data_IF_045765258062
#
_entry.id   IF_045765258062
#
_cell.length_a   1.000
_cell.length_b   1.000
_cell.length_c   1.000
_cell.angle_alpha   90.00
_cell.angle_beta   90.00
_cell.angle_gamma   90.00
#
_symmetry.space_group_name_H-M   'P 1'
#
loop_
_entity.id
_entity.type
_entity.pdbx_description
1 polymer ?
#
# COMPACT_ATOMS: atom_id res chain seq x y z
N UNK A 1 -0.99 -1.40 9.55
CA UNK A 1 -2.03 -1.13 8.49
C UNK A 1 -1.64 -0.57 7.21
N UNK A 2 -0.73 0.49 6.90
CA UNK A 2 -0.27 1.34 5.04
C UNK A 2 0.78 -0.12 4.47
N UNK A 3 1.40 -0.72 5.31
CA UNK A 3 2.04 -1.80 4.10
C UNK A 3 0.91 -2.67 3.93
N UNK A 4 0.36 -3.39 4.27
CA UNK A 4 -0.91 -4.00 4.08
C UNK A 4 -1.55 -3.94 3.07
N UNK A 5 -2.28 -2.75 3.45
CA UNK A 5 -2.84 -2.38 2.26
C UNK A 5 -2.03 -1.45 1.01
N UNK A 6 -1.02 -1.00 0.86
CA UNK A 6 -0.14 -1.18 -0.32
C UNK A 6 0.24 -2.61 -0.63
N UNK A 7 0.49 -3.77 0.07
CA UNK A 7 0.77 -5.39 -0.41
C UNK A 7 -0.62 -6.10 -1.14
N UNK A 8 -1.95 -5.43 -0.43
CA UNK A 8 -3.17 -5.72 -1.37
C UNK A 8 -3.42 -4.81 -2.30
N UNK A 9 -2.80 -3.61 -2.26
CA UNK A 9 -3.22 -3.12 -3.35
C UNK A 9 -2.65 -3.56 -5.06
N UNK A 10 -1.20 -4.35 -4.60
CA UNK A 10 -0.59 -5.07 -5.27
C UNK A 10 -1.04 -6.11 -5.92
N UNK A 11 -1.84 -6.97 -4.98
CA UNK A 11 -1.95 -8.52 -5.09
C UNK A 11 -3.38 -8.30 -6.16
N UNK A 12 -4.23 -6.87 -5.65
CA UNK A 12 -5.46 -6.76 -5.70
C UNK A 12 -6.01 -8.31 -5.30
N UNK A 13 -7.30 -8.59 -6.36
CA UNK A 13 -8.36 -9.42 -6.68
C UNK A 13 -7.55 -11.23 -5.70
N UNK A 14 -6.26 -10.92 -6.22
CA UNK A 14 -5.83 -12.98 -5.58
C UNK A 14 -4.89 -12.57 -4.29
N UNK A 15 -5.38 -12.06 -3.43
CA UNK A 15 -5.21 -12.20 -2.23
C UNK A 15 -5.32 -13.65 -1.18
N UNK A 16 -6.40 -13.62 -1.82
CA UNK A 16 -7.47 -15.39 -1.34
C UNK A 16 -6.22 -15.92 -2.11
N UNK A 17 -5.94 -16.09 -2.92
CA UNK A 17 -5.46 -17.09 -3.65
C UNK A 17 -3.48 -17.23 -2.86
N UNK A 18 -3.07 -16.10 -2.70
CA UNK A 18 -2.34 -16.21 -2.23
C UNK A 18 -2.07 -16.80 -0.71
N UNK A 19 -3.38 -16.28 0.13
CA UNK A 19 -2.86 -17.06 1.33
C UNK A 19 -3.12 -18.31 1.09
N UNK A 20 -3.74 -19.25 0.14
CA UNK A 20 -4.21 -20.48 0.14
C UNK A 20 -3.00 -21.13 -0.42
N UNK A 21 -1.94 -20.19 -1.65
CA UNK A 21 -0.82 -20.70 -2.26
C UNK A 21 0.01 -20.77 -0.78
N UNK A 22 0.14 -19.85 0.05
CA UNK A 22 0.85 -19.74 1.40
C UNK A 22 0.15 -21.13 2.23
N UNK A 23 -0.59 -21.00 2.46
CA UNK A 23 -1.21 -22.26 3.14
C UNK A 23 -0.60 -23.87 2.49
N UNK A 24 -0.66 -23.78 0.98
CA UNK A 24 -0.20 -25.22 0.57
C UNK A 24 1.07 -24.92 0.56
N UNK A 25 2.19 -23.64 0.32
CA UNK A 25 3.57 -24.18 0.24
C UNK A 25 3.99 -24.64 1.40
N UNK A 26 3.30 -24.35 2.76
CA UNK A 26 3.91 -24.54 4.22
C UNK A 26 3.52 -25.92 4.38
N UNK A 27 2.25 -26.35 4.21
CA UNK A 27 1.97 -27.40 3.87
C UNK A 27 2.96 -28.79 3.48
N UNK A 28 3.26 -28.40 1.97
CA UNK A 28 3.81 -29.07 1.31
C UNK A 28 5.95 -28.91 1.59
N UNK A 29 6.24 -27.91 2.25
CA UNK A 29 7.21 -27.78 2.83
C UNK A 29 7.48 -28.05 4.01
N UNK A 30 7.31 -28.42 4.98
CA UNK A 30 6.88 -29.09 5.95
C UNK A 30 6.65 -30.91 5.59
N UNK A 31 7.67 -31.48 6.01
CA UNK A 31 7.49 -33.05 5.16
C UNK A 31 6.57 -33.93 6.64
N UNK A 32 6.76 -33.54 7.80
CA UNK A 32 6.18 -34.13 9.02
C UNK A 32 5.75 -33.29 9.70
N UNK A 33 4.54 -32.48 9.30
CA UNK A 33 3.16 -31.81 9.86
C UNK A 33 1.91 -32.99 10.61
N UNK A 34 1.58 -33.09 11.82
CA UNK A 34 0.46 -33.69 12.35
C UNK A 34 -0.66 -32.53 11.89
N UNK A 35 -1.69 -33.53 12.33
CA UNK A 35 -3.24 -33.03 11.83
C UNK A 35 -3.34 -31.69 12.77
N UNK A 36 -2.73 -31.81 13.98
CA UNK A 36 -2.97 -30.23 15.01
C UNK A 36 -2.26 -29.13 14.06
N UNK A 37 -0.82 -29.47 13.68
CA UNK A 37 -0.15 -28.22 12.76
C UNK A 37 -0.49 -28.08 11.76
N UNK A 38 -1.07 -28.62 10.85
CA UNK A 38 -2.08 -28.46 9.93
C UNK A 38 -3.42 -27.66 9.63
N UNK A 39 -4.05 -27.68 11.35
CA UNK A 39 -5.37 -26.85 11.53
C UNK A 39 -4.59 -25.39 12.25
N UNK A 40 -3.78 -25.60 12.71
CA UNK A 40 -2.87 -24.44 13.45
C UNK A 40 -2.74 -23.32 12.24
N UNK A 41 -2.19 -24.11 11.09
CA UNK A 41 -1.65 -22.70 10.11
C UNK A 41 -3.12 -22.67 9.16
N UNK A 42 -4.05 -23.28 8.89
CA UNK A 42 -5.31 -23.33 8.39
C UNK A 42 -5.88 -21.95 9.36
N UNK A 43 -5.73 -22.40 10.89
CA UNK A 43 -6.05 -21.07 11.84
C UNK A 43 -5.49 -19.60 11.61
N UNK A 44 -4.21 -19.62 11.02
CA UNK A 44 -3.56 -18.69 10.90
C UNK A 44 -4.07 -18.06 9.58
N UNK A 45 -4.34 -18.61 8.10
CA UNK A 45 -5.09 -18.57 7.74
C UNK A 45 -6.16 -17.88 7.39
N UNK A 46 -7.12 -18.14 8.00
CA UNK A 46 -8.85 -17.74 8.64
C UNK A 46 -8.35 -16.72 9.66
N UNK A 47 -8.00 -16.43 10.17
CA UNK A 47 -7.20 -15.25 11.12
C UNK A 47 -7.15 -14.16 10.10
N UNK A 48 -5.48 -14.29 9.21
CA UNK A 48 -5.29 -13.41 8.41
C UNK A 48 -6.42 -13.11 7.66
N UNK A 49 -7.50 -13.60 6.94
CA UNK A 49 -8.62 -13.21 6.38
C UNK A 49 -9.24 -12.70 7.22
N UNK A 50 -9.79 -12.99 8.46
CA UNK A 50 -10.98 -12.09 9.16
C UNK A 50 -10.02 -10.47 9.82
N UNK A 51 -8.98 -10.62 9.23
CA UNK A 51 -8.23 -9.53 10.28
C UNK A 51 -8.27 -8.27 8.27
N UNK A 52 -8.39 -9.31 7.47
CA UNK A 52 -8.40 -8.34 6.43
C UNK A 52 -9.58 -8.02 5.98
N UNK A 53 -10.90 -8.52 6.65
CA UNK A 53 -12.08 -7.90 6.36
C UNK A 53 -12.51 -6.68 7.56
N UNK A 54 -11.85 -7.12 8.31
CA UNK A 54 -12.09 -5.97 9.89
C UNK A 54 -11.55 -4.81 9.45
N UNK A 55 -10.53 -4.98 8.58
CA UNK A 55 -9.72 -3.55 8.92
C UNK A 55 -10.37 -3.21 7.22
N UNK A 56 -11.59 -3.32 6.25
CA UNK A 56 -12.05 -2.87 4.80
C UNK A 56 -11.04 -3.40 3.87
N UNK A 57 -9.79 -4.39 3.99
CA UNK A 57 -8.40 -3.77 3.66
C UNK A 57 -9.04 -4.78 2.21
N UNK A 58 -10.47 -5.66 2.18
CA UNK A 58 -10.60 -7.19 0.91
C UNK A 58 -10.73 -6.21 -0.28
N UNK A 59 -11.29 -5.03 -0.90
CA UNK A 59 -11.23 -4.22 -2.07
C UNK A 59 -10.61 -3.21 -2.20
N UNK A 60 -9.59 -2.67 -1.23
CA UNK A 60 -9.05 -1.92 -1.25
C UNK A 60 -8.33 -1.31 -2.86
N UNK A 61 -7.76 -2.49 -3.39
CA UNK A 61 -7.27 -1.63 -4.75
C UNK A 61 -8.51 -1.49 -5.78
N UNK A 62 -9.56 -1.36 -5.34
CA UNK A 62 -10.60 -0.78 -6.66
C UNK A 62 -11.16 0.78 -5.76
N UNK A 63 -10.87 0.85 -4.69
CA UNK A 63 -10.76 2.35 -4.28
C UNK A 63 -10.03 3.43 -5.10
N UNK A 64 -10.60 4.20 -5.62
CA UNK A 64 -10.02 4.98 -6.71
C UNK A 64 -9.31 6.48 -5.60
N UNK A 65 -7.98 6.67 -6.33
CA UNK A 65 -7.19 7.60 -5.95
C UNK A 65 -7.96 8.92 -5.65
N UNK A 66 -7.90 9.77 -4.45
CA UNK A 66 -8.36 10.80 -4.42
C UNK A 66 -8.24 11.95 -5.55
N UNK A 67 -6.85 11.84 -5.66
CA UNK A 67 -6.35 12.75 -6.42
C UNK A 67 -5.84 11.85 -7.64
N UNK A 68 -6.30 12.54 -8.67
CA UNK A 68 -5.58 12.23 -10.24
C UNK A 68 -4.58 12.64 -10.67
N UNK A 69 -3.58 12.29 -11.63
CA UNK A 69 -2.19 12.98 -12.60
C UNK A 69 -2.46 14.47 -12.51
N UNK A 70 -3.77 15.24 -12.88
CA UNK A 70 -4.26 16.53 -12.98
C UNK A 70 -4.18 17.12 -11.82
N UNK A 71 -4.81 16.66 -10.92
CA UNK A 71 -5.20 17.43 -9.60
C UNK A 71 -3.93 17.52 -8.87
N UNK A 72 -3.00 16.36 -9.21
CA UNK A 72 -2.09 16.35 -8.37
C UNK A 72 -0.73 17.25 -9.38
N UNK A 73 -0.29 17.62 -10.22
CA UNK A 73 0.20 18.60 -11.21
C UNK A 73 -0.49 20.13 -10.50
N UNK A 74 -1.72 20.35 -10.64
CA UNK A 74 -2.47 21.27 -9.91
C UNK A 74 -1.98 22.11 -8.23
N UNK A 75 -1.94 20.75 -7.87
CA UNK A 75 -1.33 21.00 -6.36
C UNK A 75 0.06 21.16 -6.10
N UNK A 76 0.83 20.81 -7.05
CA UNK A 76 2.19 21.27 -7.11
C UNK A 76 2.73 22.69 -8.08
N UNK A 77 1.58 22.81 -8.54
CA UNK A 77 1.81 24.26 -9.51
C UNK A 77 2.46 24.10 -10.83
N UNK A 78 2.54 23.19 -11.67
CA UNK A 78 3.34 22.89 -12.83
C UNK A 78 2.80 22.58 -13.65
N UNK A 79 2.92 22.89 -14.90
CA UNK A 79 2.31 23.12 -16.19
C UNK A 79 2.09 21.39 -17.12
N UNK A 80 3.44 21.11 -16.96
CA UNK A 80 4.10 19.94 -17.63
C UNK A 80 4.97 18.68 -17.08
N UNK A 81 4.24 17.32 -17.07
CA UNK A 81 5.20 16.20 -16.78
C UNK A 81 6.11 16.13 -15.28
N UNK A 82 5.76 15.91 -14.64
CA UNK A 82 6.50 15.76 -13.53
C UNK A 82 7.70 14.58 -13.28
N UNK A 83 9.10 14.80 -13.46
CA UNK A 83 10.30 13.26 -13.42
C UNK A 83 9.46 13.07 -11.74
N UNK A 84 9.18 11.74 -11.89
CA UNK A 84 8.71 10.87 -10.44
C UNK A 84 7.38 11.01 -10.27
N UNK A 85 6.39 11.50 -11.28
CA UNK A 85 4.68 11.38 -11.04
C UNK A 85 4.22 10.07 -10.26
N UNK A 86 4.65 8.82 -10.58
CA UNK A 86 4.68 7.92 -10.22
C UNK A 86 5.22 7.61 -8.41
N UNK A 87 6.08 8.52 -8.26
CA UNK A 87 6.21 8.42 -6.69
C UNK A 87 5.22 9.26 -6.28
N UNK A 88 5.06 10.39 -6.33
CA UNK A 88 3.44 11.42 -6.02
C UNK A 88 2.55 10.68 -5.98
N UNK A 89 2.30 10.53 -7.29
CA UNK A 89 0.91 9.27 -7.06
C UNK A 89 1.27 7.95 -5.89
N UNK A 90 1.83 7.35 -5.16
CA UNK A 90 2.48 6.23 -4.24
C UNK A 90 2.08 7.35 -3.13
N UNK A 91 2.79 8.55 -2.86
CA UNK A 91 2.66 9.10 -1.83
C UNK A 91 1.53 9.66 -1.32
N UNK A 92 0.63 10.21 -2.02
CA UNK A 92 -0.97 10.51 -2.08
C UNK A 92 -1.65 8.98 -1.83
N UNK A 93 -1.53 8.27 -2.55
CA UNK A 93 -2.56 6.22 -2.25
C UNK A 93 -1.85 6.04 -0.78
N UNK A 94 -0.42 6.15 -0.39
CA UNK A 94 0.22 6.09 1.22
C UNK A 94 -0.76 6.91 1.91
N UNK A 95 -1.16 8.20 1.72
CA UNK A 95 -1.44 8.95 2.43
C UNK A 95 -3.26 8.49 2.79
N UNK A 96 -3.95 8.31 1.32
CA UNK A 96 -5.65 7.79 1.57
C UNK A 96 -5.52 6.32 2.18
N UNK A 97 -4.66 5.81 2.14
CA UNK A 97 -4.60 4.55 3.10
C UNK A 97 -4.36 4.42 4.45
N UNK A 98 -4.00 5.84 4.93
CA UNK A 98 -3.95 6.10 6.63
C UNK A 98 -4.74 7.53 6.92
N UNK A 99 -5.78 7.98 5.65
CA UNK A 99 -6.75 8.52 6.16
C UNK A 99 -8.33 8.27 5.22
N UNK A 100 -8.81 7.13 5.22
CA UNK A 100 -10.21 6.33 4.33
C UNK A 100 -11.06 7.00 4.30
N UNK A 101 -11.12 7.98 5.09
CA UNK A 101 -12.49 8.99 5.16
C UNK A 101 -12.19 10.64 4.75
N UNK A 102 -10.72 10.37 4.45
CA UNK A 102 -10.46 12.10 4.20
C UNK A 102 -11.21 12.32 2.65
N UNK A 103 -11.22 13.93 2.94
CA UNK A 103 -11.87 14.31 1.59
C UNK A 103 -10.55 14.44 0.14
N UNK A 104 -10.99 14.90 -0.78
CA UNK A 104 -10.01 15.01 -1.86
C UNK A 104 -9.36 16.57 -1.68
N UNK A 105 -10.22 17.79 -0.89
CA UNK A 105 -9.76 19.16 -0.10
C UNK A 105 -8.86 18.58 0.69
N UNK A 106 -9.02 17.50 1.51
CA UNK A 106 -7.74 17.61 2.42
C UNK A 106 -6.56 16.91 2.18
N UNK A 107 -6.35 16.03 1.27
CA UNK A 107 -5.26 15.38 0.54
C UNK A 107 -4.68 16.34 0.01
N UNK A 108 -5.68 17.25 -1.22
CA UNK A 108 -4.88 18.48 -1.55
C UNK A 108 -4.07 19.62 -1.11
N UNK A 109 -4.48 19.74 0.08
CA UNK A 109 -3.64 20.35 0.99
C UNK A 109 -2.60 20.04 1.25
N UNK A 110 -2.89 18.45 2.24
CA UNK A 110 -1.97 17.99 2.56
C UNK A 110 -0.89 17.62 1.60
N UNK A 111 -0.84 17.38 0.45
CA UNK A 111 -0.23 17.00 -1.14
C UNK A 111 0.55 18.68 -1.18
N UNK A 112 0.30 19.55 -1.32
CA UNK A 112 1.07 21.06 -1.25
C UNK A 112 1.89 21.09 0.02
N UNK A 113 1.28 21.24 1.29
CA UNK A 113 2.23 20.99 2.24
C UNK A 113 3.50 20.19 2.35
N UNK A 114 2.92 19.33 2.30
CA UNK A 114 4.10 18.03 1.67
C UNK A 114 5.22 18.49 0.95
N UNK A 115 4.85 18.96 -0.77
CA UNK A 115 5.69 19.22 -1.77
C UNK A 115 6.27 20.47 -1.14
N UNK A 116 5.55 21.27 -0.56
CA UNK A 116 7.04 22.93 0.00
C UNK A 116 7.88 22.54 1.47
N UNK A 117 7.68 21.39 2.24
CA UNK A 117 8.33 20.82 3.17
C UNK A 117 9.38 20.05 2.04
N UNK A 118 9.21 19.47 1.28
CA UNK A 118 10.11 18.71 0.53
C UNK A 118 11.33 19.46 -0.20
N UNK A 119 10.45 20.92 -0.57
CA UNK A 119 11.27 21.66 -1.17
C UNK A 119 12.32 22.91 -0.25
N UNK A 120 11.86 22.73 0.40
CA UNK A 120 13.08 23.46 1.64
C UNK A 120 14.34 22.62 2.25
N UNK A 121 13.66 21.21 2.22
CA UNK A 121 14.93 19.97 2.59
C UNK A 121 15.72 19.18 1.24
N UNK A 122 15.81 19.56 0.03
CA UNK A 122 16.21 19.11 -1.11
C UNK A 122 17.43 18.00 -0.23
N UNK A 123 17.89 18.00 0.49
CA UNK A 123 19.54 17.32 1.00
C UNK A 123 19.33 15.62 1.46
N UNK A 124 17.73 15.25 1.45
CA UNK A 124 17.92 13.83 1.75
C UNK A 124 17.05 12.46 0.63
N UNK A 125 17.35 12.92 -0.50
CA UNK A 125 16.97 12.36 -2.04
C UNK A 125 18.04 11.42 -2.59
N UNK A 126 19.44 12.24 -2.06
CA UNK A 126 20.59 11.76 -2.29
C UNK A 126 21.82 10.67 -1.36
N UNK A 127 20.89 10.57 -0.72
CA UNK A 127 21.75 9.98 0.20
C UNK A 127 21.06 8.28 0.53
N UNK A 128 20.01 8.02 -0.16
CA UNK A 128 18.89 6.72 -0.47
C UNK A 128 19.26 6.04 -1.97
N UNK A 129 20.07 6.62 -2.54
CA UNK A 129 20.51 5.98 -3.82
C UNK A 129 21.87 4.89 -3.55
N UNK A 130 22.58 5.21 -2.40
CA UNK A 130 23.84 5.11 -2.30
C UNK A 130 24.02 3.54 -1.33
N UNK A 131 23.47 2.94 -0.98
CA UNK A 131 23.71 1.22 -0.53
C UNK A 131 22.39 0.39 -0.85
N UNK A 132 22.91 -0.41 -2.03
CA UNK A 132 22.41 -1.81 -2.14
C UNK A 132 24.17 -2.50 -2.51
N UNK A 133 24.49 -3.51 -1.52
CA UNK A 133 24.39 -4.92 -1.55
C UNK A 133 23.55 -5.72 -2.22
#
# INVERSE_FOLDING_TARGET
MIRAGFWMGNIKELWRVALVLHALLDVITCTDLGDTEVKQRAGKCLAAEAAIMELGLEDIWNVKPLLDGKKIMSALGLEKGIPGMKEWQNHVRKWQLCHMTATAEECYEWLKDEYQHKRQSPLKMEELSVHIP
#
